data_IF_210329297872
#
_entry.id   IF_210329297872
#
_cell.length_a   1.000
_cell.length_b   1.000
_cell.length_c   1.000
_cell.angle_alpha   90.00
_cell.angle_beta   90.00
_cell.angle_gamma   90.00
#
_symmetry.space_group_name_H-M   'P 1'
#
loop_
_entity.id
_entity.type
_entity.pdbx_description
1 polymer ?
#
# COMPACT_ATOMS: atom_id res chain seq x y z
N UNK A 1 4.49 -19.11 -6.08
CA UNK A 1 3.76 -18.77 -4.85
C UNK A 1 4.42 -17.72 -4.30
N UNK A 2 4.14 -16.42 -4.07
CA UNK A 2 4.08 -15.54 -3.29
C UNK A 2 3.40 -15.36 -1.69
N UNK A 3 4.60 -15.47 -0.89
CA UNK A 3 4.53 -15.40 0.56
C UNK A 3 4.34 -14.07 1.02
N UNK A 4 4.53 -14.28 2.53
CA UNK A 4 4.45 -13.40 3.74
C UNK A 4 5.79 -12.48 3.10
N UNK A 5 7.03 -13.50 3.48
CA UNK A 5 8.08 -12.68 2.64
C UNK A 5 8.37 -11.56 1.74
N UNK A 6 7.71 -12.18 0.43
CA UNK A 6 7.73 -11.20 -1.00
C UNK A 6 6.75 -10.04 -0.80
N UNK A 7 5.43 -10.13 0.43
CA UNK A 7 5.20 -8.96 0.71
C UNK A 7 6.28 -7.88 1.61
N UNK A 8 6.63 -8.92 2.20
CA UNK A 8 7.97 -7.77 3.43
C UNK A 8 8.35 -7.11 2.40
N UNK A 9 9.31 -8.03 1.61
CA UNK A 9 10.51 -7.74 0.85
C UNK A 9 10.80 -6.61 -0.10
N UNK A 10 9.20 -6.82 -0.86
CA UNK A 10 8.93 -5.48 -1.63
C UNK A 10 8.52 -4.16 -1.06
N UNK A 11 8.41 -4.53 -0.40
CA UNK A 11 7.19 -3.02 1.51
C UNK A 11 9.05 -2.76 1.22
N UNK A 12 10.17 -3.61 1.80
CA UNK A 12 11.55 -2.83 2.05
C UNK A 12 12.51 -2.85 1.21
N UNK A 13 12.00 -2.75 -0.26
CA UNK A 13 12.53 -2.49 -1.81
C UNK A 13 11.76 -0.88 -1.99
N UNK A 14 10.69 -0.98 -1.98
CA UNK A 14 9.64 0.23 -2.14
C UNK A 14 9.49 1.24 -0.81
N UNK A 15 9.53 0.51 0.07
CA UNK A 15 9.53 1.64 1.42
C UNK A 15 8.22 1.81 1.51
N UNK A 16 7.27 2.77 0.92
CA UNK A 16 6.11 2.76 1.14
C UNK A 16 5.41 2.14 -0.02
N UNK A 17 4.15 1.56 0.31
CA UNK A 17 3.26 1.17 -1.32
C UNK A 17 1.65 0.73 -0.70
N UNK A 18 1.33 1.20 -1.39
CA UNK A 18 -0.73 0.40 -1.67
C UNK A 18 -0.69 -1.03 -1.39
N UNK A 19 -1.43 -1.22 -0.94
CA UNK A 19 -2.34 -2.93 -0.73
C UNK A 19 -2.39 -2.82 -2.22
N UNK A 20 -3.02 -2.45 -3.27
CA UNK A 20 -3.50 -2.78 -4.78
C UNK A 20 -2.26 -3.09 -5.67
N UNK A 21 -0.97 -1.76 -5.47
CA UNK A 21 0.08 -2.16 -6.23
C UNK A 21 0.85 -3.38 -5.85
N UNK A 22 0.94 -3.95 -4.34
CA UNK A 22 1.69 -5.01 -4.35
C UNK A 22 0.70 -6.43 -4.93
N UNK A 23 -0.73 -6.41 -4.42
CA UNK A 23 -1.45 -7.35 -5.38
C UNK A 23 -1.16 -7.28 -6.97
N UNK A 24 -1.20 -6.34 -7.19
CA UNK A 24 -0.60 -5.92 -8.82
C UNK A 24 0.80 -7.02 -9.17
N UNK A 25 1.32 -6.70 -8.58
CA UNK A 25 2.74 -7.16 -8.31
C UNK A 25 3.49 -8.42 -8.33
N UNK A 26 2.78 -9.44 -7.19
CA UNK A 26 2.34 -10.33 -6.89
C UNK A 26 1.75 -11.17 -7.58
N UNK A 27 0.58 -10.50 -8.11
CA UNK A 27 -0.03 -11.24 -8.91
C UNK A 27 -1.17 -11.93 -7.94
N UNK A 28 -1.29 -11.51 -6.94
CA UNK A 28 -2.33 -11.76 -5.80
C UNK A 28 -3.81 -11.01 -5.54
N UNK A 29 -4.87 -11.98 -5.12
CA UNK A 29 -6.20 -10.59 -5.12
C UNK A 29 -5.58 -10.34 -3.89
N UNK A 30 -6.47 -9.12 -3.84
CA UNK A 30 -6.60 -7.65 -3.23
C UNK A 30 -6.56 -8.21 -1.36
N UNK A 31 -7.98 -9.39 -1.25
CA UNK A 31 -8.38 -9.33 0.30
C UNK A 31 -7.33 -10.31 0.74
N UNK A 32 -6.35 -11.41 0.04
CA UNK A 32 -5.39 -11.88 0.36
C UNK A 32 -4.01 -11.06 0.89
N UNK A 33 -3.54 -10.17 -0.09
CA UNK A 33 -2.65 -9.21 0.15
C UNK A 33 -3.14 -8.70 1.76
N UNK A 34 -4.25 -8.20 1.87
CA UNK A 34 -4.76 -7.53 2.96
C UNK A 34 -4.78 -7.80 4.12
N UNK A 35 -4.64 -9.05 4.17
CA UNK A 35 -4.51 -10.32 5.24
C UNK A 35 -3.29 -10.39 5.51
N UNK A 36 -2.66 -10.83 4.52
CA UNK A 36 -0.94 -10.59 5.01
C UNK A 36 -0.38 -9.43 5.69
N UNK A 37 -0.89 -8.24 4.97
CA UNK A 37 -0.50 -6.71 5.62
C UNK A 37 -1.25 -6.56 6.79
N UNK A 38 -2.23 -6.90 7.29
CA UNK A 38 -3.01 -7.45 8.79
C UNK A 38 -2.14 -8.16 9.52
N UNK A 39 -1.53 -9.63 8.98
CA UNK A 39 -0.92 -10.14 9.76
C UNK A 39 0.82 -9.48 10.31
N UNK A 40 1.36 -8.62 9.73
CA UNK A 40 2.75 -8.29 9.32
C UNK A 40 2.61 -6.98 10.77
N UNK A 41 1.16 -6.47 10.78
CA UNK A 41 0.77 -5.34 11.45
C UNK A 41 1.23 -6.29 12.39
N UNK A 42 0.29 -7.06 13.23
CA UNK A 42 -0.07 -7.49 14.24
C UNK A 42 1.05 -8.09 14.81
N UNK A 43 2.39 -8.47 13.93
CA UNK A 43 3.88 -8.86 14.42
C UNK A 43 4.21 -6.88 14.42
N UNK A 44 4.19 -6.24 14.34
CA UNK A 44 4.91 -5.01 14.20
C UNK A 44 6.03 -4.91 13.29
N UNK A 45 5.50 -5.67 12.23
CA UNK A 45 6.60 -5.69 11.04
C UNK A 45 6.08 -4.93 9.70
N UNK A 46 5.24 -4.41 9.81
CA UNK A 46 4.46 -3.09 9.11
C UNK A 46 3.28 -2.64 9.55
N UNK A 47 3.38 -0.88 9.00
CA UNK A 47 2.41 -0.28 9.81
C UNK A 47 1.82 0.57 8.80
N UNK A 48 0.18 0.79 8.75
CA UNK A 48 -0.45 1.54 8.18
C UNK A 48 -0.39 2.71 8.02
N UNK A 49 -0.16 3.77 6.81
CA UNK A 49 0.51 4.39 6.62
C UNK A 49 -0.88 5.98 5.88
N UNK A 50 -1.75 6.41 6.68
CA UNK A 50 -2.69 7.04 6.02
C UNK A 50 -1.74 8.51 4.99
N UNK A 51 -1.80 8.07 3.42
CA UNK A 51 -1.04 8.97 2.60
C UNK A 51 -1.95 10.72 2.82
N UNK A 52 -1.19 11.62 3.40
CA UNK A 52 -1.57 12.45 3.43
C UNK A 52 -2.29 13.00 1.92
N UNK A 53 -3.22 13.73 2.08
CA UNK A 53 -3.66 14.13 0.74
C UNK A 53 -3.32 15.31 -0.03
N UNK A 54 -1.97 14.75 -0.79
CA UNK A 54 -0.81 15.70 -1.18
C UNK A 54 -1.60 16.61 -1.86
N UNK A 55 -1.43 17.79 -1.17
CA UNK A 55 -2.45 19.02 -1.64
C UNK A 55 -2.05 18.99 -3.53
N UNK A 56 -3.06 19.06 -3.95
CA UNK A 56 -3.21 19.26 -5.76
C UNK A 56 -2.45 20.39 -5.88
N UNK A 57 -1.25 20.59 -5.53
CA UNK A 57 -0.59 22.05 -6.22
C UNK A 57 -0.72 21.95 -7.69
N UNK A 58 -0.51 21.08 -8.38
CA UNK A 58 -0.20 21.19 -9.74
C UNK A 58 -1.04 21.21 -10.63
N UNK A 59 -1.43 22.53 -11.01
CA UNK A 59 -2.31 22.67 -12.50
C UNK A 59 -1.69 21.12 -13.58
N UNK A 60 -2.52 20.30 -13.56
CA UNK A 60 -2.76 19.40 -14.62
C UNK A 60 -3.07 18.04 -13.94
N UNK A 61 -3.41 17.74 -13.26
CA UNK A 61 -3.89 15.97 -13.23
C UNK A 61 -5.58 16.02 -13.75
N UNK A 62 -5.51 15.88 -15.02
CA UNK A 62 -6.49 15.66 -15.85
C UNK A 62 -7.04 14.47 -15.84
N UNK A 63 -7.21 13.86 -14.69
CA UNK A 63 -8.03 12.43 -14.35
C UNK A 63 -8.17 11.74 -12.65
N UNK A 64 -8.41 13.05 -12.00
CA UNK A 64 -8.87 12.13 -10.56
C UNK A 64 -10.19 12.40 -10.57
N UNK A 65 -11.05 11.14 -10.15
CA UNK A 65 -12.64 11.96 -10.34
C UNK A 65 -12.91 12.14 -8.94
N UNK A 66 -13.62 13.51 -9.43
CA UNK A 66 -14.11 14.43 -7.76
C UNK A 66 -15.04 13.65 -7.09
N UNK A 67 -15.22 12.93 -6.39
CA UNK A 67 -16.05 11.84 -5.51
C UNK A 67 -15.75 10.90 -4.31
N UNK A 68 -14.14 10.99 -4.20
CA UNK A 68 -13.93 9.84 -3.54
C UNK A 68 -12.44 10.50 -2.66
N UNK A 69 -12.69 10.68 -1.94
CA UNK A 69 -11.17 10.91 -1.21
C UNK A 69 -9.81 10.65 -1.80
N UNK A 70 -8.95 10.68 -1.90
CA UNK A 70 -8.24 10.38 -2.82
C UNK A 70 -6.78 9.75 -0.88
N UNK A 71 -7.84 9.02 -0.10
CA UNK A 71 -7.14 8.78 1.06
C UNK A 71 -6.57 6.77 0.84
N UNK A 72 -5.39 7.15 0.32
CA UNK A 72 -4.63 6.09 -0.03
C UNK A 72 -4.19 5.51 0.92
N UNK A 73 -4.41 4.13 1.33
CA UNK A 73 -3.94 3.76 2.60
C UNK A 73 -2.38 2.96 2.59
N UNK A 74 -1.54 3.77 2.49
CA UNK A 74 0.04 3.14 2.41
C UNK A 74 0.34 2.26 3.24
N UNK A 75 1.25 1.14 3.16
CA UNK A 75 2.00 0.28 4.22
C UNK A 75 3.19 0.37 4.02
N UNK A 76 4.35 0.56 5.03
CA UNK A 76 5.40 0.67 5.33
C UNK A 76 5.89 -0.57 6.32
N UNK A 77 7.31 -0.94 6.27
CA UNK A 77 7.73 -1.49 7.49
C UNK A 77 8.24 -0.43 8.64
N UNK A 78 8.01 -1.56 9.53
CA UNK A 78 7.89 -0.69 11.14
C UNK A 78 9.65 -1.07 11.04
N UNK A 79 10.41 -0.38 11.90
CA UNK A 79 12.07 -0.66 12.23
C UNK A 79 12.09 -1.21 13.63
#
# INVERSE_FOLDING_TARGET
>A
MASLVDVRDLLALQGRMEAQRIGKMLALPLPRVAAMLEQLERMGKAQRVQAEPDACLSSGCKGCPESQGCQRELWMLTH
#
